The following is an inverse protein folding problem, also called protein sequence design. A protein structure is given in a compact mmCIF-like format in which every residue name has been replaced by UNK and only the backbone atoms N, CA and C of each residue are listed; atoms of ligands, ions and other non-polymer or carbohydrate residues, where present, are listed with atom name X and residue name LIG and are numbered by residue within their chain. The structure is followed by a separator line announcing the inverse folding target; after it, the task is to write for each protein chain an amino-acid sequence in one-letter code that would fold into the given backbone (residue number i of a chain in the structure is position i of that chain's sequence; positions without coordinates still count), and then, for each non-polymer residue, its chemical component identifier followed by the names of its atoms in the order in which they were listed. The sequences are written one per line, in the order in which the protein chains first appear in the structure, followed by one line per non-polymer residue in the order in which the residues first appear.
data_IF_178988524005
#
_entry.id   IF_178988524005
#
_cell.length_a   1.000
_cell.length_b   1.000
_cell.length_c   1.000
_cell.angle_alpha   90.00
_cell.angle_beta   90.00
_cell.angle_gamma   90.00
#
_symmetry.space_group_name_H-M   'P 1'
#
loop_
_entity.id
_entity.type
_entity.pdbx_description
1 polymer ?
#
# COMPACT_ATOMS: atom_id res chain seq x y z
N UNK A 1 -29.96 19.89 0.50
CA UNK A 1 -28.88 19.09 -0.32
C UNK A 1 -27.50 19.33 0.50
N UNK A 2 -27.30 20.26 1.49
CA UNK A 2 -25.65 20.81 1.58
C UNK A 2 -25.78 19.47 3.02
N UNK A 3 -26.48 19.00 3.38
CA UNK A 3 -26.53 17.34 4.28
C UNK A 3 -26.06 16.09 3.12
N UNK A 4 -26.27 16.34 2.64
CA UNK A 4 -25.85 14.66 1.32
C UNK A 4 -24.46 15.30 0.60
N UNK A 5 -24.25 16.55 0.67
CA UNK A 5 -22.90 16.57 0.56
C UNK A 5 -21.49 16.24 1.72
N UNK A 6 -21.97 17.12 2.68
CA UNK A 6 -21.55 16.51 3.76
C UNK A 6 -21.21 15.25 3.87
N UNK A 7 -22.45 14.90 4.45
CA UNK A 7 -22.26 13.26 4.18
C UNK A 7 -21.22 12.45 3.17
N UNK A 8 -21.52 12.52 1.83
CA UNK A 8 -20.77 12.13 1.06
C UNK A 8 -18.99 12.42 1.08
N UNK A 9 -19.29 13.36 1.18
CA UNK A 9 -17.93 13.77 1.79
C UNK A 9 -16.86 13.40 2.66
N UNK A 10 -17.41 13.61 3.65
CA UNK A 10 -16.64 12.99 5.07
C UNK A 10 -16.80 11.28 4.97
N UNK A 11 -17.83 10.43 3.97
CA UNK A 11 -17.69 9.13 4.00
C UNK A 11 -16.83 8.95 2.90
N UNK A 12 -16.88 9.61 2.26
CA UNK A 12 -15.37 9.18 1.01
C UNK A 12 -13.92 9.18 1.81
N UNK A 13 -14.21 10.34 2.18
CA UNK A 13 -12.81 10.60 2.71
C UNK A 13 -12.42 9.69 4.04
N UNK A 14 -13.18 9.31 4.40
CA UNK A 14 -12.56 8.17 5.73
C UNK A 14 -13.02 6.84 5.29
N UNK A 15 -13.71 6.36 4.08
CA UNK A 15 -13.25 5.11 3.52
C UNK A 15 -11.83 5.40 2.59
N UNK A 16 -11.57 6.01 2.00
CA UNK A 16 -9.82 6.55 1.57
C UNK A 16 -9.08 6.62 2.08
N UNK A 17 -9.10 7.31 3.77
CA UNK A 17 -7.95 7.22 4.82
C UNK A 17 -8.10 5.47 5.20
N UNK A 18 -8.81 4.94 5.41
CA UNK A 18 -8.71 3.70 5.80
C UNK A 18 -8.33 2.36 5.30
N UNK A 19 -8.90 2.64 3.64
CA UNK A 19 -8.09 1.85 2.74
C UNK A 19 -6.71 2.22 2.67
N UNK A 20 -6.25 2.98 2.56
CA UNK A 20 -4.77 3.66 2.70
C UNK A 20 -4.15 3.04 3.13
N UNK A 21 -4.26 3.05 4.87
CA UNK A 21 -3.74 2.63 6.05
C UNK A 21 -3.36 1.11 6.02
N UNK A 22 -4.60 0.64 5.69
CA UNK A 22 -4.45 -0.97 5.41
C UNK A 22 -3.39 -1.17 4.37
N UNK A 23 -3.68 -0.50 3.10
CA UNK A 23 -2.71 -0.63 2.04
C UNK A 23 -1.39 -0.79 2.53
N UNK A 24 -0.79 0.26 3.29
CA UNK A 24 0.61 0.54 3.53
C UNK A 24 0.92 -0.69 4.67
N UNK A 25 -0.15 -0.88 5.81
CA UNK A 25 0.45 -1.85 6.77
C UNK A 25 1.06 -3.20 6.02
N UNK A 26 -0.04 -3.13 5.26
CA UNK A 26 -0.02 -4.63 4.27
C UNK A 26 1.43 -5.11 3.27
N UNK A 27 1.91 -3.73 2.83
CA UNK A 27 3.00 -3.32 1.90
C UNK A 27 4.20 -3.64 3.61
N UNK A 28 4.36 -2.89 4.17
CA UNK A 28 5.19 -2.89 5.47
C UNK A 28 5.33 -4.58 5.68
N UNK A 29 4.38 -4.98 6.23
CA UNK A 29 4.39 -6.84 6.39
C UNK A 29 5.04 -7.45 5.46
N UNK A 30 4.32 -7.48 4.45
CA UNK A 30 4.83 -8.41 3.43
C UNK A 30 6.59 -8.01 3.48
N UNK A 31 6.55 -6.52 3.06
CA UNK A 31 8.28 -5.99 3.49
C UNK A 31 9.01 -6.46 4.31
N UNK A 32 8.73 -6.76 5.53
CA UNK A 32 9.60 -7.14 6.54
C UNK A 32 9.84 -8.96 6.41
N UNK A 33 8.47 -9.39 6.23
CA UNK A 33 8.15 -11.17 5.76
C UNK A 33 9.49 -11.43 4.51
N UNK A 34 9.48 -10.31 3.43
CA UNK A 34 10.84 -10.68 2.50
C UNK A 34 11.61 -10.74 3.09
N UNK A 35 12.25 -9.79 3.88
CA UNK A 35 13.52 -9.71 4.36
C UNK A 35 14.29 -10.76 5.23
N UNK A 36 12.76 -11.34 5.74
CA UNK A 36 13.64 -12.54 6.60
C UNK A 36 13.32 -13.55 5.91
N UNK A 37 12.38 -14.23 5.23
CA UNK A 37 12.55 -15.46 4.15
C UNK A 37 13.95 -15.07 3.46
N UNK A 38 14.32 -14.00 2.93
CA UNK A 38 15.59 -13.90 2.30
C UNK A 38 17.12 -13.61 2.73
N UNK A 39 16.50 -14.08 4.43
CA UNK A 39 17.74 -14.03 5.02
C UNK A 39 18.31 -15.59 5.71
N UNK A 40 17.32 -16.61 4.77
CA UNK A 40 17.45 -18.38 5.15
C UNK A 40 18.03 -18.48 3.99
N UNK A 41 18.88 -19.67 3.60
CA UNK A 41 19.41 -20.20 2.70
C UNK A 41 18.41 -21.38 1.99
N UNK A 42 17.61 -21.68 2.43
CA UNK A 42 16.56 -22.75 2.11
C UNK A 42 15.97 -22.81 1.04
N UNK A 43 15.94 -23.41 -0.31
CA UNK A 43 15.41 -23.09 -1.61
C UNK A 43 14.04 -22.60 -1.54
N UNK A 44 13.29 -23.57 -0.11
CA UNK A 44 11.88 -23.20 -0.27
C UNK A 44 11.33 -21.44 0.22
N UNK A 45 12.35 -21.11 0.67
CA UNK A 45 12.66 -19.46 1.45
C UNK A 45 12.81 -18.81 0.24
N UNK A 46 13.55 -19.09 -0.63
CA UNK A 46 13.85 -18.35 -2.13
C UNK A 46 13.37 -18.31 -2.96
N UNK A 47 12.17 -19.04 -3.30
CA UNK A 47 11.35 -19.30 -3.84
C UNK A 47 10.05 -18.62 -3.16
N UNK A 48 9.87 -18.16 -2.33
CA UNK A 48 8.81 -17.70 -1.27
C UNK A 48 9.60 -16.18 -1.47
N UNK A 49 10.41 -15.83 -1.49
CA UNK A 49 10.90 -14.48 -1.93
C UNK A 49 11.02 -14.16 -2.65
N UNK A 50 11.36 -14.93 -4.05
CA UNK A 50 10.87 -14.08 -5.34
C UNK A 50 9.60 -13.80 -5.82
N UNK A 51 8.71 -14.94 -5.22
CA UNK A 51 6.83 -14.67 -5.61
C UNK A 51 6.78 -13.27 -4.81
N UNK A 52 7.01 -13.32 -3.39
CA UNK A 52 7.17 -12.07 -2.72
C UNK A 52 7.67 -10.80 -2.84
N UNK A 53 8.60 -10.83 -3.80
CA UNK A 53 9.02 -9.37 -5.12
C UNK A 53 8.13 -9.09 -5.73
N UNK A 54 7.32 -10.38 -6.46
CA UNK A 54 6.92 -9.76 -7.69
C UNK A 54 5.92 -9.36 -7.45
N UNK A 55 4.69 -9.32 -5.61
CA UNK A 55 3.96 -8.86 -5.18
C UNK A 55 4.34 -7.64 -4.83
N UNK A 56 5.32 -7.26 -4.02
CA UNK A 56 6.09 -6.24 -3.31
C UNK A 56 6.40 -4.79 -4.91
N UNK A 57 6.71 -5.41 -6.05
CA UNK A 57 6.89 -4.31 -6.70
C UNK A 57 5.46 -3.84 -7.18
N UNK A 58 4.27 -4.67 -7.57
CA UNK A 58 2.89 -3.42 -8.24
C UNK A 58 2.52 -2.93 -7.27
N UNK A 59 2.36 -3.28 -5.76
CA UNK A 59 2.37 -2.78 -4.57
C UNK A 59 2.79 -1.40 -3.97
N UNK A 60 4.42 -1.57 -4.36
CA UNK A 60 5.46 -0.42 -4.11
C UNK A 60 4.98 0.76 -5.46
N UNK A 61 4.78 0.79 -6.47
CA UNK A 61 4.38 1.05 -7.79
C UNK A 61 2.79 1.87 -7.35
N UNK A 62 1.67 1.62 -6.71
CA UNK A 62 0.83 1.86 -6.38
C UNK A 62 0.82 2.75 -5.22
N UNK A 63 1.23 2.39 -4.32
CA UNK A 63 2.08 3.73 -3.27
C UNK A 63 2.86 4.77 -3.53
N UNK A 64 3.61 4.62 -4.33
CA UNK A 64 4.54 5.65 -5.42
C UNK A 64 3.60 6.67 -6.07
N UNK A 65 2.68 5.76 -6.84
CA UNK A 65 1.37 6.40 -7.62
C UNK A 65 0.72 7.56 -6.71
N UNK A 66 0.30 6.73 -5.58
CA UNK A 66 -0.53 7.72 -4.79
C UNK A 66 -0.09 8.78 -4.12
N UNK A 67 1.46 8.92 -3.81
CA UNK A 67 2.43 9.51 -2.93
C UNK A 67 2.69 10.70 -4.05
N UNK A 68 2.96 10.67 -5.23
CA UNK A 68 2.94 11.30 -6.15
C UNK A 68 1.54 12.75 -6.49
N UNK A 69 0.59 11.76 -6.56
CA UNK A 69 -0.66 12.37 -7.14
C UNK A 69 -0.88 13.17 -5.60
N UNK A 70 -0.48 12.76 -4.20
CA UNK A 70 -0.64 13.70 -2.77
C UNK A 70 -0.08 15.14 -2.74
N UNK A 71 1.66 14.79 -3.55
CA UNK A 71 2.46 15.40 -3.47
C UNK A 71 1.99 16.89 -4.72
N UNK A 72 1.09 16.42 -5.67
CA UNK A 72 1.02 16.96 -6.85
C UNK A 72 -0.27 18.18 -6.65
N UNK A 73 -1.33 17.59 -5.58
CA UNK A 73 -2.47 18.29 -4.84
C UNK A 73 -1.81 19.30 -4.05
N UNK A 74 -0.60 19.08 -3.34
CA UNK A 74 -0.21 19.98 -2.01
C UNK A 74 0.64 21.11 -2.78
N UNK A 75 1.22 20.84 -4.35
CA UNK A 75 2.38 21.78 -5.18
C UNK A 75 1.50 22.46 -6.12
N UNK A 76 0.40 21.62 -6.47
CA UNK A 76 -0.26 22.81 -7.29
C UNK A 76 -1.64 23.22 -6.98
#
# INVERSE_FOLDING_TARGET
MISTVTTTTVTTVYTATSIGIILTLTLLALLVQKELASSDDKPIFQAFSRVLNVAIVPLLMGFAFIVAMKVFNILG
#
